data_IF_712115004971
#
_entry.id   IF_712115004971
#
_cell.length_a   1.000
_cell.length_b   1.000
_cell.length_c   1.000
_cell.angle_alpha   90.00
_cell.angle_beta   90.00
_cell.angle_gamma   90.00
#
_symmetry.space_group_name_H-M   'P 1'
#
loop_
_entity.id
_entity.type
_entity.pdbx_description
1 polymer ?
#
# COMPACT_ATOMS: atom_id res chain seq x y z
N UNK A 1 33.46 15.63 -3.08
CA UNK A 1 32.14 15.08 -3.58
C UNK A 1 31.58 13.98 -3.05
N UNK A 2 30.13 13.83 -2.02
CA UNK A 2 30.15 12.75 -1.64
C UNK A 2 28.97 12.09 -2.28
N UNK A 3 29.73 10.97 -3.03
CA UNK A 3 29.24 10.10 -3.58
C UNK A 3 27.19 10.06 -2.59
N UNK A 4 26.70 10.47 -3.68
CA UNK A 4 25.17 9.63 -2.77
C UNK A 4 25.25 8.05 -3.10
N UNK A 5 25.57 7.54 -1.46
CA UNK A 5 25.52 6.39 -0.98
C UNK A 5 24.35 5.57 -1.56
N UNK A 6 24.44 4.72 -2.70
CA UNK A 6 22.97 3.77 -2.83
C UNK A 6 22.56 2.68 -2.00
N UNK A 7 21.50 2.83 -0.97
CA UNK A 7 21.78 1.43 -0.04
C UNK A 7 22.01 0.05 -1.19
N UNK A 8 22.60 -0.90 -0.25
CA UNK A 8 23.24 -2.34 -0.86
C UNK A 8 22.03 -2.91 -1.17
N UNK A 9 21.95 -4.00 -1.77
CA UNK A 9 21.20 -5.51 -1.85
C UNK A 9 20.15 -6.02 -0.41
N UNK A 10 21.29 -5.16 0.31
CA UNK A 10 20.21 -5.13 1.99
C UNK A 10 19.39 -4.44 2.20
N UNK A 11 19.86 -3.35 1.88
CA UNK A 11 18.60 -1.84 1.91
C UNK A 11 17.70 -2.22 1.48
N UNK A 12 17.65 -2.38 0.33
CA UNK A 12 16.46 -2.87 -0.66
C UNK A 12 15.79 -4.11 -0.18
N UNK A 13 16.47 -5.34 0.05
CA UNK A 13 15.52 -6.11 0.79
C UNK A 13 14.76 -5.74 2.19
N UNK A 14 15.39 -5.24 2.60
CA UNK A 14 14.72 -4.42 4.10
C UNK A 14 13.21 -3.48 3.86
N UNK A 15 13.40 -2.61 2.64
CA UNK A 15 12.56 -1.82 2.52
C UNK A 15 11.27 -2.73 1.58
N UNK A 16 11.99 -3.72 0.95
CA UNK A 16 10.24 -4.77 0.10
C UNK A 16 10.01 -5.67 1.19
N UNK A 17 10.74 -6.14 2.84
CA UNK A 17 9.99 -6.16 3.96
C UNK A 17 9.28 -6.09 4.55
N UNK A 18 9.50 -4.12 4.67
CA UNK A 18 8.64 -3.42 5.74
C UNK A 18 7.58 -3.29 4.82
N UNK A 19 7.60 -3.17 3.10
CA UNK A 19 6.82 -2.93 2.94
C UNK A 19 5.38 -3.89 2.86
N UNK A 20 5.33 -5.21 2.40
CA UNK A 20 4.93 -6.32 2.43
C UNK A 20 4.69 -6.50 4.26
N UNK A 21 5.28 -6.54 5.10
CA UNK A 21 4.44 -6.23 6.66
C UNK A 21 3.66 -5.47 6.46
N UNK A 22 3.66 -4.10 6.00
CA UNK A 22 2.67 -3.08 6.06
C UNK A 22 1.40 -3.90 4.93
N UNK A 23 1.63 -4.45 4.12
CA UNK A 23 0.58 -4.69 3.05
C UNK A 23 -0.14 -5.67 3.90
N UNK A 24 0.55 -6.73 4.92
CA UNK A 24 0.20 -7.75 5.34
C UNK A 24 -0.58 -7.26 6.78
N UNK A 25 -0.20 -6.24 7.17
CA UNK A 25 -1.11 -5.59 8.43
C UNK A 25 -2.83 -5.06 7.75
N UNK A 26 -2.13 -4.32 6.27
CA UNK A 26 -3.62 -3.67 6.16
C UNK A 26 -4.90 -4.98 6.11
N UNK A 27 -3.99 -6.04 5.44
CA UNK A 27 -5.11 -7.11 5.09
C UNK A 27 -5.84 -7.46 6.48
N UNK A 28 -4.77 -8.07 7.62
CA UNK A 28 -5.18 -8.40 9.15
C UNK A 28 -6.68 -7.31 9.98
N UNK A 29 -5.91 -6.12 9.23
CA UNK A 29 -6.89 -4.83 10.09
C UNK A 29 -8.17 -5.22 9.47
N UNK A 30 -8.32 -5.10 7.80
CA UNK A 30 -9.59 -5.55 6.92
C UNK A 30 -10.05 -6.88 7.71
N UNK A 31 -9.95 -7.94 7.69
CA UNK A 31 -10.56 -9.31 8.25
C UNK A 31 -10.88 -8.69 9.90
N UNK A 32 -9.64 -8.95 10.67
CA UNK A 32 -10.22 -8.65 11.86
C UNK A 32 -11.28 -7.36 12.32
N UNK A 33 -11.27 -6.74 11.76
CA UNK A 33 -12.02 -5.45 12.05
C UNK A 33 -13.37 -5.47 11.19
N UNK A 34 -13.58 -6.78 10.87
CA UNK A 34 -14.38 -7.55 9.41
C UNK A 34 -15.97 -6.93 10.47
N UNK A 35 -16.10 -7.39 11.62
CA UNK A 35 -17.32 -7.03 12.96
C UNK A 35 -17.84 -5.86 12.97
N UNK A 36 -16.77 -5.03 13.32
CA UNK A 36 -17.03 -3.92 13.81
C UNK A 36 -17.68 -3.15 12.08
N UNK A 37 -17.16 -2.79 10.88
CA UNK A 37 -17.43 -2.39 9.79
C UNK A 37 -19.23 -2.42 10.32
N UNK A 38 -20.32 -0.99 9.42
CA UNK A 38 -21.20 -0.94 9.09
C UNK A 38 -21.80 -1.35 7.90
N UNK A 39 -23.10 -1.94 7.75
CA UNK A 39 -23.06 -1.77 5.98
C UNK A 39 -22.50 -1.32 5.24
N UNK A 40 -22.49 -0.25 5.72
CA UNK A 40 -22.33 0.98 4.70
C UNK A 40 -20.73 2.16 4.80
N UNK A 41 -18.98 2.47 4.51
CA UNK A 41 -18.39 2.93 4.75
C UNK A 41 -18.59 4.46 4.47
N UNK A 42 -18.06 5.37 4.11
CA UNK A 42 -17.22 6.08 3.72
C UNK A 42 -15.66 6.03 2.82
N UNK A 43 -15.76 5.83 1.60
CA UNK A 43 -14.75 5.76 1.10
C UNK A 43 -14.16 6.52 -0.14
N UNK A 44 -15.77 7.20 -0.67
CA UNK A 44 -15.05 8.48 -2.21
C UNK A 44 -15.03 9.92 -1.47
N UNK A 45 -14.09 10.05 -1.16
CA UNK A 45 -14.11 11.75 0.15
C UNK A 45 -14.70 12.99 -1.20
N UNK A 46 -14.16 12.18 -2.32
CA UNK A 46 -14.03 13.26 -3.49
C UNK A 46 -15.57 13.35 -4.01
N UNK A 47 -16.54 12.85 -3.94
CA UNK A 47 -18.15 12.95 -3.94
C UNK A 47 -18.66 13.76 -2.84
N UNK A 48 -20.26 14.19 -3.35
CA UNK A 48 -20.80 14.92 -2.76
C UNK A 48 -21.17 14.29 -1.17
N UNK A 49 -21.48 15.17 0.08
CA UNK A 49 -21.40 14.32 0.92
C UNK A 49 -22.98 13.56 0.98
N UNK A 50 -22.92 12.70 1.53
CA UNK A 50 -24.02 11.74 2.11
C UNK A 50 -24.01 10.24 1.10
N UNK A 51 -25.33 9.71 0.72
CA UNK A 51 -24.91 8.88 -0.24
C UNK A 51 -23.77 8.22 -1.26
N UNK A 52 -23.44 9.38 -1.59
CA UNK A 52 -22.98 8.81 -2.99
C UNK A 52 -21.57 8.77 -2.56
N UNK A 53 -20.66 8.95 -0.95
CA UNK A 53 -19.61 8.83 -0.41
C UNK A 53 -19.69 7.22 0.13
N UNK A 54 -20.98 6.50 0.65
CA UNK A 54 -20.43 5.19 0.91
C UNK A 54 -20.33 4.16 0.25
N UNK A 55 -19.74 3.51 0.33
CA UNK A 55 -19.46 1.99 -0.07
C UNK A 55 -19.83 0.70 0.89
N UNK A 56 -19.96 -0.54 0.18
CA UNK A 56 -19.63 -1.61 0.90
C UNK A 56 -18.37 -1.99 1.55
N UNK A 57 -18.28 -2.38 3.02
CA UNK A 57 -16.78 -2.76 2.84
C UNK A 57 -16.28 -3.74 2.42
N UNK A 58 -16.94 -4.29 1.70
CA UNK A 58 -16.06 -5.59 0.96
C UNK A 58 -15.48 -4.44 -0.50
N UNK A 59 -15.44 -3.05 -0.59
CA UNK A 59 -14.20 -2.39 -1.50
C UNK A 59 -13.51 -2.05 -0.53
N UNK A 60 -12.85 -1.97 0.37
CA UNK A 60 -12.11 -1.96 1.44
C UNK A 60 -10.57 -2.79 0.63
N UNK A 61 -11.19 -4.01 0.62
CA UNK A 61 -10.12 -5.09 -0.20
C UNK A 61 -9.30 -4.46 -1.15
N UNK A 62 -9.86 -3.63 -2.26
CA UNK A 62 -9.04 -2.60 -3.03
C UNK A 62 -8.12 -2.56 -3.03
N UNK A 63 -7.88 -1.83 -1.61
CA UNK A 63 -6.34 -1.06 -0.68
C UNK A 63 -5.41 -2.28 -1.23
N UNK A 64 -5.29 -3.31 -0.63
CA UNK A 64 -4.38 -4.45 -0.86
C UNK A 64 -3.89 -5.34 -2.12
N UNK A 65 -5.51 -4.93 -2.46
CA UNK A 65 -5.60 -5.55 -4.06
C UNK A 65 -4.84 -4.64 -4.96
N UNK A 66 -4.66 -3.52 -4.61
CA UNK A 66 -3.92 -2.77 -5.88
C UNK A 66 -2.40 -3.00 -5.04
N UNK A 67 -1.89 -2.89 -3.65
CA UNK A 67 -0.70 -2.63 -3.66
C UNK A 67 -0.21 -4.47 -4.26
N UNK A 68 -0.51 -5.41 -4.09
CA UNK A 68 -0.30 -6.98 -4.85
C UNK A 68 -0.12 -6.38 -6.19
N UNK A 69 -1.46 -5.56 -7.46
CA UNK A 69 -0.86 -5.45 -8.20
C UNK A 69 0.54 -4.63 -8.47
N UNK A 70 0.75 -3.21 -7.71
CA UNK A 70 1.93 -2.88 -8.08
C UNK A 70 3.23 -3.71 -7.29
N UNK A 71 2.79 -3.97 -6.52
CA UNK A 71 4.06 -5.19 -6.41
C UNK A 71 4.41 -6.23 -7.29
N UNK A 72 3.58 -7.10 -8.19
CA UNK A 72 4.04 -7.86 -9.06
C UNK A 72 4.30 -6.86 -10.46
N UNK A 73 3.79 -5.78 -10.70
CA UNK A 73 4.62 -4.87 -11.90
C UNK A 73 5.86 -4.46 -11.61
N UNK A 74 6.07 -4.12 -9.91
CA UNK A 74 7.31 -3.53 -9.72
C UNK A 74 8.37 -4.44 -9.60
N UNK A 75 7.70 -5.75 -9.31
CA UNK A 75 8.51 -7.01 -9.69
C UNK A 75 9.43 -7.41 -11.39
N UNK A 76 7.80 -6.98 -12.21
CA UNK A 76 8.35 -7.56 -13.78
C UNK A 76 9.25 -6.63 -14.38
N UNK A 77 8.97 -5.06 -13.93
CA UNK A 77 9.93 -3.87 -14.39
C UNK A 77 11.27 -4.27 -13.31
N UNK A 78 11.50 -4.59 -12.84
CA UNK A 78 12.75 -5.37 -11.94
C UNK A 78 13.61 -6.15 -12.44
N UNK A 79 12.92 -7.30 -12.75
CA UNK A 79 13.10 -8.37 -13.62
C UNK A 79 13.87 -8.25 -15.02
N UNK A 80 12.93 -6.65 -15.60
CA UNK A 80 13.62 -6.61 -17.08
C UNK A 80 14.53 -5.41 -16.84
N UNK A 81 15.06 -4.92 -15.89
CA UNK A 81 16.40 -3.93 -15.65
C UNK A 81 17.17 -4.63 -15.56
N UNK A 82 18.46 -3.91 -16.11
CA UNK A 82 20.05 -4.38 -16.12
C UNK A 82 20.00 -4.23 -14.53
N UNK A 83 21.45 -5.10 -14.13
CA UNK A 83 21.64 -5.48 -12.91
C UNK A 83 22.56 -3.63 -12.45
N UNK A 84 22.89 -3.26 -12.86
CA UNK A 84 23.08 -2.21 -13.01
C UNK A 84 22.27 -0.73 -12.94
N UNK A 85 21.47 -0.99 -13.31
CA UNK A 85 20.68 -0.50 -12.49
C UNK A 85 20.03 -0.18 -11.42
N UNK A 86 20.47 -0.24 -10.60
CA UNK A 86 20.02 -0.37 -9.24
C UNK A 86 19.56 0.77 -8.47
N UNK A 87 19.43 2.03 -9.18
CA UNK A 87 18.45 3.31 -8.82
C UNK A 87 16.82 2.71 -9.16
N UNK A 88 16.81 2.51 -10.28
CA UNK A 88 15.50 1.92 -10.54
C UNK A 88 14.86 1.47 -9.71
N UNK A 89 15.89 -0.01 -9.51
CA UNK A 89 14.81 -0.68 -8.14
C UNK A 89 14.58 -0.40 -7.08
N UNK A 90 15.51 0.35 -6.24
CA UNK A 90 15.31 1.52 -5.63
C UNK A 90 14.09 2.05 -5.47
N UNK A 91 14.33 2.94 -6.72
CA UNK A 91 12.63 3.78 -6.85
C UNK A 91 11.35 2.58 -6.68
N UNK A 92 11.35 1.61 -7.25
CA UNK A 92 10.02 0.91 -7.27
C UNK A 92 10.12 0.01 -6.25
N UNK A 93 10.79 0.17 -5.58
CA UNK A 93 11.05 -0.60 -4.17
C UNK A 93 10.16 0.24 -3.00
N UNK A 94 10.87 2.10 -3.48
CA UNK A 94 10.28 3.11 -2.05
C UNK A 94 9.09 2.90 -2.77
N UNK A 95 8.53 3.36 -4.31
CA UNK A 95 7.03 3.47 -4.24
C UNK A 95 6.55 2.32 -4.06
N UNK A 96 6.61 1.12 -3.77
CA UNK A 96 6.03 0.11 -3.16
C UNK A 96 5.47 0.19 -1.63
N UNK A 97 6.96 0.88 -1.07
CA UNK A 97 6.13 1.48 0.34
C UNK A 97 5.58 2.03 0.80
N UNK A 98 5.80 3.69 -0.02
CA UNK A 98 5.15 4.93 0.33
C UNK A 98 3.68 4.34 0.12
N UNK A 99 3.52 3.68 -0.90
CA UNK A 99 1.77 3.24 -1.68
C UNK A 99 1.11 2.51 -0.38
N UNK A 100 1.78 1.29 0.25
CA UNK A 100 1.06 0.86 1.87
C UNK A 100 1.16 1.34 2.69
N UNK A 101 2.45 2.58 2.90
CA UNK A 101 1.75 3.46 3.82
C UNK A 101 0.66 4.20 3.86
N UNK A 102 0.71 4.99 2.90
CA UNK A 102 -0.78 5.67 2.65
C UNK A 102 -2.11 4.96 2.17
N UNK A 103 -1.74 3.83 2.03
CA UNK A 103 -2.93 2.66 2.10
C UNK A 103 -3.30 2.50 3.60
N UNK A 104 -2.08 1.88 4.05
CA UNK A 104 -2.81 1.89 5.84
C UNK A 104 -3.50 3.04 6.54
N UNK A 105 -2.73 4.26 6.21
CA UNK A 105 -3.13 5.54 6.97
C UNK A 105 -4.24 5.58 6.47
N UNK A 106 -5.09 5.28 5.37
CA UNK A 106 -6.10 5.24 4.59
C UNK A 106 -6.63 4.49 5.34
N UNK A 107 -6.60 3.66 5.45
CA UNK A 107 -8.19 2.16 6.51
C UNK A 107 -7.64 2.94 7.39
N UNK A 108 -6.62 3.38 8.79
CA UNK A 108 -7.06 3.67 9.58
C UNK A 108 -7.81 4.38 9.84
N UNK A 109 -7.68 5.68 8.85
CA UNK A 109 -8.77 6.78 8.92
C UNK A 109 -10.40 6.38 8.67
N UNK A 110 -10.50 5.65 8.10
CA UNK A 110 -11.83 4.96 8.02
C UNK A 110 -12.39 4.18 8.98
N UNK A 111 -11.23 3.59 9.39
CA UNK A 111 -12.03 2.55 10.73
C UNK A 111 -11.99 4.14 12.22
N UNK A 112 -11.03 4.75 11.90
CA UNK A 112 -11.12 5.75 13.26
C UNK A 112 -12.78 6.74 12.65
N UNK A 113 -13.05 7.02 11.65
CA UNK A 113 -14.66 7.46 11.14
C UNK A 113 -15.40 6.63 11.86
N UNK A 114 -15.73 5.34 12.29
CA UNK A 114 -16.36 4.20 11.61
C UNK A 114 -16.75 3.56 13.46
N UNK A 115 -15.76 3.52 13.48
CA UNK A 115 -15.72 2.41 14.86
C UNK A 115 -14.96 3.38 15.80
#
# INVERSE_FOLDING_TARGET
MPLISFPTNQGLKKISQLAFVLWLGELLLIIFGWKFFPPEIPLFYSRPWGQEQLAKPLVLFILPGLGLIIFFLNSLISNLASKEEHLMKQILAMAFLVFNFLSLITLIQIMRLVI
#
